data_IF_094644663820
#
_entry.id   IF_094644663820
#
_cell.length_a   1.000
_cell.length_b   1.000
_cell.length_c   1.000
_cell.angle_alpha   90.00
_cell.angle_beta   90.00
_cell.angle_gamma   90.00
#
_symmetry.space_group_name_H-M   'P 1'
#
loop_
_entity.id
_entity.type
_entity.pdbx_description
1 polymer ?
#
# COMPACT_ATOMS: atom_id res chain seq x y z
N UNK A 1 -1.77 -62.34 46.53
CA UNK A 1 -2.99 -63.03 45.28
C UNK A 1 -2.09 -64.08 44.33
N UNK A 2 -1.33 -64.09 43.38
CA UNK A 2 -1.01 -64.29 42.57
C UNK A 2 -0.47 -66.20 42.50
N UNK A 3 -0.28 -66.10 43.64
CA UNK A 3 -0.06 -67.46 43.97
C UNK A 3 -1.27 -68.80 44.24
N UNK A 4 -2.30 -67.83 44.62
CA UNK A 4 -3.45 -68.78 44.54
C UNK A 4 -4.36 -69.36 43.30
N UNK A 5 -3.96 -68.82 42.23
CA UNK A 5 -5.15 -68.67 40.56
C UNK A 5 -4.50 -70.02 40.44
N UNK A 6 -5.78 -70.77 40.16
CA UNK A 6 -5.53 -71.75 38.60
C UNK A 6 -4.92 -71.64 37.49
N UNK A 7 -3.93 -72.48 36.95
CA UNK A 7 -2.93 -71.94 35.64
C UNK A 7 -3.50 -71.34 34.68
N UNK A 8 -4.87 -72.16 34.39
CA UNK A 8 -6.40 -71.85 33.36
C UNK A 8 -5.96 -70.16 33.34
N UNK A 9 -6.12 -69.20 34.57
CA UNK A 9 -6.32 -67.99 34.41
C UNK A 9 -5.12 -66.79 34.73
N UNK A 10 -3.75 -67.66 34.94
CA UNK A 10 -2.70 -66.87 35.04
C UNK A 10 -1.89 -66.50 33.35
N UNK A 11 -2.37 -67.30 32.46
CA UNK A 11 -1.93 -67.50 31.27
C UNK A 11 -2.62 -66.49 30.25
N UNK A 12 -4.00 -66.48 30.67
CA UNK A 12 -4.71 -65.08 29.97
C UNK A 12 -4.66 -64.12 30.60
N UNK A 13 -4.73 -63.31 31.96
CA UNK A 13 -4.05 -62.54 32.46
C UNK A 13 -2.55 -61.60 31.74
N UNK A 14 -1.73 -62.58 31.89
CA UNK A 14 -0.38 -62.27 31.48
C UNK A 14 -0.61 -61.99 29.93
N UNK A 15 -0.94 -62.29 29.01
CA UNK A 15 -1.39 -61.95 27.76
C UNK A 15 -1.84 -60.62 27.52
N UNK A 16 -3.46 -60.55 28.21
CA UNK A 16 -3.82 -59.46 28.54
C UNK A 16 -2.96 -58.30 28.82
N UNK A 17 -2.30 -58.23 30.02
CA UNK A 17 -1.76 -57.35 30.68
C UNK A 17 -0.31 -56.59 29.30
N UNK A 18 0.03 -57.55 29.11
CA UNK A 18 1.57 -57.59 27.88
C UNK A 18 0.78 -56.93 26.26
N UNK A 19 -0.14 -57.31 26.16
CA UNK A 19 -1.14 -56.37 25.27
C UNK A 19 -1.31 -55.11 25.57
N UNK A 20 -2.05 -55.06 26.74
CA UNK A 20 -2.34 -53.37 27.30
C UNK A 20 -1.04 -52.81 26.76
N UNK A 21 -0.46 -52.83 27.87
CA UNK A 21 1.65 -52.62 27.70
C UNK A 21 1.81 -51.80 26.55
N UNK A 22 1.69 -52.57 25.83
CA UNK A 22 1.80 -52.50 24.32
C UNK A 22 1.51 -51.42 23.75
N UNK A 23 -0.11 -51.82 23.85
CA UNK A 23 -1.39 -50.83 23.43
C UNK A 23 -1.07 -49.14 24.07
N UNK A 24 -0.94 -49.00 25.55
CA UNK A 24 -0.64 -47.69 25.77
C UNK A 24 0.47 -47.33 25.43
N UNK A 25 1.89 -48.21 25.32
CA UNK A 25 3.35 -47.84 24.54
C UNK A 25 2.90 -47.22 23.01
N UNK A 26 2.42 -47.76 22.22
CA UNK A 26 2.49 -47.53 20.90
C UNK A 26 1.03 -46.30 21.04
N UNK A 27 0.37 -46.30 21.67
CA UNK A 27 -0.49 -45.19 21.65
C UNK A 27 -0.13 -43.88 22.23
N UNK A 28 0.55 -43.90 23.58
CA UNK A 28 1.43 -42.99 23.62
C UNK A 28 2.63 -42.36 22.80
N UNK A 29 3.49 -43.05 22.03
CA UNK A 29 4.56 -42.60 20.63
C UNK A 29 3.46 -42.71 19.81
N UNK A 30 2.56 -43.17 19.39
CA UNK A 30 1.82 -42.45 18.32
C UNK A 30 1.08 -41.10 18.36
N UNK A 31 0.47 -40.94 20.03
CA UNK A 31 0.35 -39.38 19.68
C UNK A 31 1.36 -38.08 20.01
N UNK A 32 2.46 -38.79 20.53
CA UNK A 32 3.92 -37.79 20.69
C UNK A 32 4.31 -37.70 19.41
N UNK A 33 4.18 -38.47 18.34
CA UNK A 33 4.92 -38.01 16.78
C UNK A 33 3.70 -37.52 16.09
N UNK A 34 1.90 -37.84 16.21
CA UNK A 34 1.14 -37.48 15.21
C UNK A 34 1.11 -35.50 16.06
N UNK A 35 1.16 -35.69 17.44
CA UNK A 35 1.48 -33.78 17.94
C UNK A 35 2.75 -32.90 17.62
N UNK A 36 4.12 -33.45 17.07
CA UNK A 36 5.54 -33.39 16.95
C UNK A 36 5.21 -32.80 15.16
N UNK A 37 4.14 -34.07 14.14
CA UNK A 37 3.99 -33.78 13.21
C UNK A 37 3.19 -31.99 12.66
N UNK A 38 1.94 -32.45 13.40
CA UNK A 38 1.12 -31.41 13.43
C UNK A 38 1.43 -29.83 13.51
N UNK A 39 2.39 -29.66 14.44
CA UNK A 39 3.63 -28.88 14.78
C UNK A 39 4.14 -28.16 13.93
N UNK A 40 4.71 -28.85 13.30
CA UNK A 40 5.97 -29.00 12.05
C UNK A 40 5.27 -28.53 11.14
N UNK A 41 4.20 -29.48 10.78
CA UNK A 41 3.19 -28.92 9.48
C UNK A 41 2.52 -27.62 9.88
N UNK A 42 2.22 -27.26 10.85
CA UNK A 42 1.95 -25.93 11.24
C UNK A 42 2.85 -25.09 11.35
N UNK A 43 4.04 -25.11 11.58
CA UNK A 43 5.20 -24.17 11.07
C UNK A 43 5.25 -23.79 9.86
N UNK A 44 5.54 -25.26 8.97
CA UNK A 44 5.43 -25.28 7.39
C UNK A 44 4.58 -23.99 7.02
N UNK A 45 3.65 -24.52 7.35
CA UNK A 45 2.83 -23.68 6.32
C UNK A 45 2.80 -22.20 6.91
N UNK A 46 2.61 -21.95 8.18
CA UNK A 46 2.77 -20.48 8.36
C UNK A 46 4.13 -19.96 7.74
N UNK A 47 5.56 -20.43 7.47
CA UNK A 47 6.69 -19.83 6.82
C UNK A 47 6.27 -20.17 5.59
N UNK A 48 5.28 -21.34 4.63
CA UNK A 48 4.60 -20.90 3.19
C UNK A 48 4.36 -19.33 2.95
N UNK A 49 3.44 -19.56 3.79
CA UNK A 49 2.62 -18.06 3.75
C UNK A 49 3.37 -17.07 4.07
N UNK A 50 4.10 -16.98 5.42
CA UNK A 50 5.01 -16.11 5.31
C UNK A 50 5.99 -15.43 3.81
N UNK A 51 6.41 -16.40 3.68
CA UNK A 51 7.17 -16.26 1.97
C UNK A 51 6.39 -15.74 0.91
N UNK A 52 5.14 -16.39 0.70
CA UNK A 52 4.37 -15.91 -0.38
C UNK A 52 3.87 -14.22 -0.11
N UNK A 53 3.60 -14.01 1.56
CA UNK A 53 3.23 -12.42 1.32
C UNK A 53 4.52 -11.98 1.20
N UNK A 54 5.27 -11.95 1.53
CA UNK A 54 7.05 -11.48 0.99
C UNK A 54 7.17 -11.42 -0.21
N UNK A 55 7.03 -12.37 -0.93
CA UNK A 55 6.73 -12.26 -2.20
C UNK A 55 5.47 -11.68 -2.88
N UNK A 56 4.49 -11.29 -2.25
CA UNK A 56 3.40 -10.12 -2.93
C UNK A 56 3.76 -9.17 -2.55
N UNK A 57 4.29 -8.75 -1.54
CA UNK A 57 4.65 -7.36 -1.05
C UNK A 57 5.95 -7.06 -2.27
N UNK A 58 6.73 -7.87 -2.43
CA UNK A 58 7.94 -7.25 -3.53
C UNK A 58 7.07 -7.04 -4.78
N UNK A 59 6.60 -7.93 -5.32
CA UNK A 59 5.64 -8.08 -6.71
C UNK A 59 4.79 -6.64 -6.30
N UNK A 60 4.20 -6.47 -5.52
CA UNK A 60 3.80 -4.77 -5.61
C UNK A 60 4.49 -3.55 -5.57
N UNK A 61 5.39 -3.80 -4.58
CA UNK A 61 6.46 -2.42 -4.53
C UNK A 61 7.02 -2.48 -6.25
N UNK A 62 6.88 -3.38 -6.88
CA UNK A 62 8.06 -3.77 -8.12
C UNK A 62 6.91 -2.68 -9.04
N UNK A 63 6.05 -3.32 -9.12
CA UNK A 63 4.91 -2.57 -9.49
C UNK A 63 4.55 -1.29 -9.92
N UNK A 64 4.46 -0.83 -8.55
CA UNK A 64 4.24 0.71 -8.08
C UNK A 64 5.69 1.46 -9.19
N UNK A 65 6.91 0.61 -8.57
CA UNK A 65 7.85 1.35 -9.36
C UNK A 65 7.82 1.79 -10.83
N UNK A 66 7.37 0.16 -11.47
CA UNK A 66 7.63 0.21 -12.62
C UNK A 66 6.23 1.34 -13.78
N UNK A 67 5.56 1.44 -12.79
CA UNK A 67 4.18 2.61 -12.84
C UNK A 67 4.34 3.92 -12.92
N UNK A 68 5.43 3.93 -11.82
CA UNK A 68 6.19 5.41 -11.52
C UNK A 68 6.84 5.60 -12.39
N UNK A 69 7.91 4.88 -12.90
CA UNK A 69 8.75 5.33 -13.89
C UNK A 69 8.04 5.44 -15.15
N UNK A 70 7.08 5.03 -16.00
CA UNK A 70 6.40 4.48 -16.77
C UNK A 70 5.48 6.06 -17.05
N UNK A 71 4.95 6.04 -16.16
CA UNK A 71 4.15 7.68 -15.89
C UNK A 71 4.89 8.64 -15.60
N UNK A 72 6.06 8.92 -14.98
CA UNK A 72 6.52 10.04 -15.34
C UNK A 72 7.34 10.20 -16.60
N UNK A 73 7.11 9.44 -17.50
CA UNK A 73 8.26 9.60 -18.56
C UNK A 73 7.42 9.49 -19.71
N UNK A 74 5.97 9.75 -19.70
CA UNK A 74 4.86 9.62 -20.25
C UNK A 74 5.17 11.44 -21.29
N UNK A 75 5.04 11.79 -22.18
CA UNK A 75 4.35 13.18 -22.38
C UNK A 75 3.54 13.90 -21.94
N UNK A 76 2.37 13.20 -21.78
CA UNK A 76 0.98 13.25 -21.16
C UNK A 76 1.49 14.33 -19.79
N UNK A 77 2.20 13.49 -18.89
CA UNK A 77 2.71 13.67 -17.84
C UNK A 77 3.56 15.01 -17.62
N UNK A 78 4.35 14.90 -18.60
CA UNK A 78 5.32 16.30 -19.15
C UNK A 78 4.47 17.73 -19.51
N UNK A 79 3.73 17.56 -20.10
CA UNK A 79 2.73 18.24 -20.65
C UNK A 79 1.65 18.85 -19.72
N UNK A 80 1.21 18.01 -18.49
CA UNK A 80 0.44 18.26 -17.63
C UNK A 80 1.13 19.25 -17.12
N UNK A 81 2.24 18.79 -15.93
CA UNK A 81 3.00 19.35 -14.91
C UNK A 81 3.41 20.58 -16.15
N UNK A 82 3.57 21.38 -17.02
CA UNK A 82 4.25 22.76 -17.72
C UNK A 82 2.67 23.35 -17.64
N UNK A 83 1.29 22.63 -18.00
CA UNK A 83 0.02 23.80 -18.10
C UNK A 83 -0.31 23.90 -17.09
N UNK A 84 0.18 22.87 -15.86
CA UNK A 84 -0.33 23.06 -14.64
C UNK A 84 0.34 24.39 -14.34
N UNK A 85 1.96 24.54 -14.01
CA UNK A 85 2.78 25.09 -13.78
C UNK A 85 2.53 26.51 -14.32
N UNK A 86 2.23 26.99 -15.42
CA UNK A 86 2.01 27.62 -15.95
C UNK A 86 0.49 28.53 -15.67
N UNK A 87 -0.24 27.44 -15.41
CA UNK A 87 -1.49 28.18 -15.25
C UNK A 87 -1.76 28.61 -13.96
N UNK A 88 -0.89 27.94 -12.51
CA UNK A 88 -0.54 28.81 -11.40
C UNK A 88 0.56 29.65 -11.12
N UNK A 89 1.03 29.92 -12.27
CA UNK A 89 1.78 31.14 -12.14
C UNK A 89 0.88 32.73 -12.85
N UNK A 90 -0.23 32.19 -13.41
CA UNK A 90 -1.39 32.92 -14.33
C UNK A 90 -2.11 33.64 -12.97
N UNK A 91 -1.96 32.71 -12.19
CA UNK A 91 -3.20 33.06 -10.74
C UNK A 91 -2.76 34.44 -10.23
N UNK A 92 -3.67 35.39 -9.99
CA UNK A 92 -3.20 36.40 -9.33
C UNK A 92 -3.55 36.33 -7.32
N UNK A 93 -2.63 36.96 -6.54
CA UNK A 93 -2.91 36.82 -5.01
C UNK A 93 -2.24 35.56 -4.28
N UNK A 94 -3.67 35.16 -3.67
CA UNK A 94 -3.52 34.04 -2.95
C UNK A 94 -3.81 32.26 -3.62
N UNK A 95 -2.73 32.29 -3.84
CA UNK A 95 -3.08 30.81 -4.97
C UNK A 95 -3.36 29.84 -4.36
N UNK A 96 -3.13 29.40 -3.24
CA UNK A 96 -3.21 28.48 -2.36
C UNK A 96 -4.70 28.78 -2.35
N UNK A 97 -5.40 30.16 -1.41
CA UNK A 97 -6.43 30.29 -0.90
C UNK A 97 -7.44 29.89 -2.29
N UNK A 98 -7.13 30.65 -3.09
CA UNK A 98 -8.23 30.35 -4.77
C UNK A 98 -8.19 29.28 -4.87
N UNK A 99 -7.01 28.04 -5.39
CA UNK A 99 -7.42 26.81 -5.53
C UNK A 99 -7.99 26.01 -4.35
N UNK A 100 -7.86 26.23 -3.28
CA UNK A 100 -8.75 25.18 -1.75
C UNK A 100 -10.12 25.48 -1.64
N UNK A 101 -9.84 26.32 -2.15
CA UNK A 101 -11.59 27.02 -2.39
C UNK A 101 -12.05 26.61 -3.35
N UNK A 102 -12.02 26.47 -4.52
CA UNK A 102 -12.42 26.05 -5.71
C UNK A 102 -12.42 24.54 -5.26
N UNK A 103 -11.45 23.39 -5.31
CA UNK A 103 -11.26 22.09 -5.51
C UNK A 103 -11.79 21.59 -3.86
N UNK A 104 -11.84 22.32 -3.18
CA UNK A 104 -11.84 21.93 -1.45
C UNK A 104 -12.84 21.89 -1.06
N UNK A 105 -13.08 23.04 -0.39
CA UNK A 105 -14.21 23.88 -0.07
C UNK A 105 -15.43 23.68 -0.49
N UNK A 106 -15.55 23.99 -1.70
CA UNK A 106 -16.68 24.94 -2.65
C UNK A 106 -16.94 23.19 -3.49
N UNK A 107 -16.25 22.23 -3.44
CA UNK A 107 -16.17 21.18 -4.04
C UNK A 107 -17.50 20.47 -3.91
N UNK A 108 -18.77 19.57 -4.44
CA UNK A 108 -19.62 19.72 -4.37
C UNK A 108 -19.78 18.06 -3.83
N UNK A 109 -19.10 17.16 -3.59
CA UNK A 109 -18.67 16.37 -3.64
C UNK A 109 -18.59 15.70 -1.96
N UNK A 110 -18.79 14.49 -1.35
CA UNK A 110 -18.78 14.45 -0.11
C UNK A 110 -17.08 14.48 0.15
N UNK A 111 -16.71 14.40 1.31
CA UNK A 111 -15.56 14.28 1.91
C UNK A 111 -15.34 12.36 1.48
N UNK A 112 -13.93 12.43 0.91
CA UNK A 112 -13.51 11.50 0.31
C UNK A 112 -13.46 11.46 -0.90
N UNK A 113 -14.66 12.01 -1.59
CA UNK A 113 -15.07 12.22 -3.06
C UNK A 113 -14.52 13.62 -4.01
N UNK A 114 -13.49 13.88 -3.26
CA UNK A 114 -13.26 15.31 -4.31
C UNK A 114 -13.12 15.18 -5.61
N UNK A 115 -11.96 14.17 -5.90
CA UNK A 115 -11.39 13.37 -7.25
C UNK A 115 -12.53 13.33 -8.14
N UNK A 116 -14.04 13.22 -7.41
CA UNK A 116 -14.79 13.01 -8.52
C UNK A 116 -15.27 14.62 -9.31
N UNK A 117 -14.57 15.45 -9.09
CA UNK A 117 -15.11 16.89 -9.63
C UNK A 117 -13.84 17.12 -10.79
N UNK A 118 -14.53 17.45 -11.77
CA UNK A 118 -13.49 17.59 -13.10
C UNK A 118 -13.59 19.08 -13.56
N UNK A 119 -14.46 19.83 -13.39
CA UNK A 119 -14.23 21.21 -13.07
C UNK A 119 -15.18 22.07 -12.36
N UNK A 120 -13.98 23.28 -11.47
CA UNK A 120 -14.89 23.79 -10.73
C UNK A 120 -15.71 25.07 -11.05
N UNK A 121 -15.80 25.32 -12.56
CA UNK A 121 -16.52 26.06 -13.12
C UNK A 121 -16.06 27.75 -12.85
N UNK A 122 -14.75 27.69 -12.53
CA UNK A 122 -14.40 28.97 -12.17
C UNK A 122 -14.09 29.83 -13.65
N UNK A 123 -13.57 29.22 -14.50
CA UNK A 123 -13.03 29.55 -15.62
C UNK A 123 -11.17 30.20 -16.12
N UNK A 124 -10.90 29.62 -15.64
CA UNK A 124 -9.55 29.96 -14.87
C UNK A 124 -8.45 29.11 -16.07
N UNK A 125 -7.48 29.24 -16.61
CA UNK A 125 -6.77 28.65 -17.28
C UNK A 125 -6.00 27.09 -16.49
N UNK A 126 -6.01 27.17 -14.97
CA UNK A 126 -6.29 25.95 -13.62
C UNK A 126 -7.30 24.89 -14.32
N UNK A 127 -8.61 25.93 -14.51
CA UNK A 127 -9.45 24.77 -14.37
C UNK A 127 -9.76 24.35 -15.83
N UNK A 128 -9.98 24.82 -16.88
CA UNK A 128 -9.89 24.21 -17.97
C UNK A 128 -9.03 23.15 -18.45
N UNK A 129 -7.49 23.00 -17.66
CA UNK A 129 -6.40 22.57 -17.86
C UNK A 129 -6.93 21.00 -16.44
N UNK A 130 -7.05 21.55 -14.97
CA UNK A 130 -7.96 20.38 -14.61
C UNK A 130 -9.23 19.53 -15.31
N UNK A 131 -10.06 20.16 -16.37
CA UNK A 131 -10.91 19.54 -16.92
C UNK A 131 -9.91 18.51 -17.81
N UNK A 132 -9.47 18.56 -18.90
CA UNK A 132 -8.63 17.97 -19.58
C UNK A 132 -8.36 16.69 -19.29
N UNK A 133 -7.23 17.32 -18.04
CA UNK A 133 -6.04 16.06 -17.32
C UNK A 133 -6.74 15.42 -16.18
N UNK A 134 -7.72 15.79 -16.05
CA UNK A 134 -8.02 15.45 -14.66
C UNK A 134 -8.66 13.66 -14.19
N UNK A 135 -9.48 13.71 -15.74
CA UNK A 135 -9.67 12.35 -15.93
C UNK A 135 -8.92 11.32 -16.31
N UNK A 136 -7.80 11.39 -16.61
CA UNK A 136 -6.72 10.69 -16.95
C UNK A 136 -5.94 10.17 -15.88
N UNK A 137 -6.07 10.49 -14.89
CA UNK A 137 -4.93 10.82 -13.56
C UNK A 137 -6.13 10.00 -12.78
N UNK A 138 -7.51 10.56 -12.57
CA UNK A 138 -8.11 10.03 -11.79
C UNK A 138 -8.09 8.29 -11.90
N UNK A 139 -8.33 7.97 -13.58
CA UNK A 139 -8.50 6.93 -13.98
C UNK A 139 -7.28 6.02 -13.38
N UNK A 140 -5.88 6.54 -13.61
CA UNK A 140 -4.69 6.27 -13.26
C UNK A 140 -4.51 5.19 -11.95
N UNK A 141 -5.28 7.17 -11.06
CA UNK A 141 -5.14 6.33 -9.39
C UNK A 141 -5.82 5.44 -9.21
N UNK A 142 -7.39 5.40 -9.49
CA UNK A 142 -8.57 3.82 -9.34
C UNK A 142 -7.76 3.09 -9.74
N UNK A 143 -7.59 2.63 -11.07
CA UNK A 143 -7.23 0.89 -11.89
C UNK A 143 -5.75 0.92 -10.96
N UNK A 144 -5.27 1.48 -10.59
CA UNK A 144 -3.40 0.95 -9.70
C UNK A 144 -3.85 1.03 -8.64
N UNK A 145 -5.44 1.73 -7.87
CA UNK A 145 -4.95 1.76 -6.26
C UNK A 145 -4.15 2.25 -5.16
N UNK A 146 -4.05 3.54 -6.12
CA UNK A 146 -2.78 4.20 -5.49
C UNK A 146 -3.66 5.31 -4.78
N UNK A 147 -3.52 5.48 -3.31
CA UNK A 147 -3.72 6.77 -1.93
C UNK A 147 -3.92 8.29 -2.77
N UNK A 148 -2.89 8.71 -3.55
CA UNK A 148 -3.01 9.96 -4.39
C UNK A 148 -1.96 9.92 -5.45
N UNK A 149 -2.09 10.91 -6.36
CA UNK A 149 -1.03 11.48 -6.76
C UNK A 149 -0.84 12.81 -7.05
N UNK A 150 0.25 13.24 -6.91
CA UNK A 150 1.35 14.64 -7.14
C UNK A 150 1.90 15.01 -8.05
N UNK A 151 1.14 16.27 -8.55
CA UNK A 151 2.50 17.02 -9.55
C UNK A 151 2.96 17.97 -8.84
N UNK A 152 4.67 18.29 -8.59
CA UNK A 152 4.90 18.90 -8.30
C UNK A 152 5.77 20.12 -9.58
N UNK A 153 6.18 21.35 -9.52
CA UNK A 153 6.78 22.13 -9.70
C UNK A 153 8.15 22.20 -9.79
N UNK A 154 9.24 23.11 -10.70
CA UNK A 154 10.43 22.87 -9.94
C UNK A 154 10.68 23.68 -8.88
N UNK A 155 9.75 24.93 -8.54
CA UNK A 155 9.82 25.37 -7.65
C UNK A 155 8.84 25.23 -5.85
N UNK A 156 8.76 23.55 -6.08
CA UNK A 156 8.33 23.21 -5.23
C UNK A 156 6.74 23.35 -4.47
N UNK A 157 6.15 23.88 -5.25
CA UNK A 157 4.88 23.62 -5.16
C UNK A 157 3.90 22.52 -5.97
N UNK A 158 3.08 22.25 -5.40
CA UNK A 158 2.15 21.02 -5.31
C UNK A 158 1.30 21.54 -6.54
N UNK A 159 1.67 21.83 -7.14
CA UNK A 159 0.46 22.39 -8.41
C UNK A 159 -0.90 21.29 -8.56
N UNK A 160 -0.48 19.80 -8.71
CA UNK A 160 -1.87 19.45 -8.35
C UNK A 160 -1.76 18.09 -7.59
N UNK A 161 -2.79 17.46 -7.25
CA UNK A 161 -3.27 16.19 -6.19
C UNK A 161 -4.71 15.66 -7.06
N UNK A 162 -4.70 14.55 -7.32
CA UNK A 162 -6.04 14.17 -7.52
C UNK A 162 -6.92 13.71 -6.60
N UNK A 163 -6.36 13.79 -5.31
CA UNK A 163 -7.72 13.51 -4.31
C UNK A 163 -8.15 14.84 -3.97
N UNK A 164 -7.47 15.86 -3.82
CA UNK A 164 -7.04 17.08 -3.06
C UNK A 164 -7.20 17.32 -1.63
N UNK A 165 -6.16 16.74 -0.99
CA UNK A 165 -6.12 17.20 0.85
C UNK A 165 -5.36 18.88 1.24
N UNK A 166 -4.95 18.53 2.33
CA UNK A 166 -4.66 20.06 3.03
C UNK A 166 -3.41 20.33 2.37
N UNK A 167 -2.87 19.40 1.85
CA UNK A 167 -1.32 19.88 1.44
C UNK A 167 -1.37 20.57 0.10
N UNK A 168 -2.42 20.23 -0.62
CA UNK A 168 -2.38 20.99 -1.86
C UNK A 168 -2.35 22.07 -2.10
N UNK A 169 -1.33 22.62 -3.29
CA UNK A 169 -1.66 24.40 -3.73
C UNK A 169 -0.63 24.58 -2.83
N UNK A 170 -0.18 23.75 -1.37
CA UNK A 170 1.09 24.72 -0.59
C UNK A 170 2.79 24.26 -1.09
N UNK A 171 3.49 25.09 -0.39
CA UNK A 171 5.00 24.59 -0.82
C UNK A 171 5.51 23.74 0.13
N UNK A 172 6.28 22.83 -0.76
CA UNK A 172 7.73 21.49 -0.05
C UNK A 172 9.09 21.90 -0.01
N UNK A 173 8.86 22.97 -0.13
CA UNK A 173 10.54 23.78 0.07
C UNK A 173 10.37 23.63 1.32
N UNK A 174 12.12 24.13 1.74
CA UNK A 174 12.44 24.13 3.42
C UNK A 174 12.29 25.63 3.89
N UNK A 175 10.66 25.39 4.48
CA UNK A 175 10.33 26.43 4.96
C UNK A 175 8.82 26.30 5.11
N UNK A 176 8.28 25.32 4.01
CA UNK A 176 7.41 25.15 3.62
C UNK A 176 6.35 24.42 4.65
N UNK A 177 5.16 24.47 4.72
CA UNK A 177 4.32 23.97 6.24
C UNK A 177 4.50 21.93 6.06
N UNK A 178 4.30 21.75 5.04
CA UNK A 178 4.42 20.05 5.07
C UNK A 178 5.87 19.40 4.52
N UNK A 179 7.37 20.41 4.17
CA UNK A 179 8.31 19.95 3.66
C UNK A 179 9.22 19.06 4.37
N UNK A 180 8.50 18.47 5.82
CA UNK A 180 8.95 17.85 6.85
C UNK A 180 8.14 16.32 7.16
N UNK A 181 6.86 16.26 5.66
CA UNK A 181 6.90 15.16 5.38
C UNK A 181 6.97 14.24 4.68
N UNK A 182 6.62 13.12 4.88
CA UNK A 182 7.36 11.80 3.87
C UNK A 182 7.31 12.81 2.67
N UNK A 183 5.95 13.28 2.20
CA UNK A 183 6.05 13.47 0.72
C UNK A 183 6.84 14.63 0.28
N UNK A 184 7.29 15.84 1.73
CA UNK A 184 8.41 16.42 1.40
C UNK A 184 9.39 16.01 1.19
N UNK A 185 10.36 14.83 1.59
CA UNK A 185 11.17 14.08 1.58
C UNK A 185 11.24 13.64 0.20
N UNK A 186 10.30 12.93 -0.01
CA UNK A 186 10.21 12.39 -1.52
C UNK A 186 10.22 13.53 -2.89
N UNK A 187 9.96 14.61 -2.32
CA UNK A 187 10.18 15.82 -3.43
C UNK A 187 11.93 16.33 -3.34
N UNK A 188 11.97 16.26 -2.13
CA UNK A 188 13.61 16.86 -2.33
C UNK A 188 14.22 15.90 -2.94
N UNK A 189 14.10 14.26 -2.79
CA UNK A 189 15.09 13.35 -2.85
C UNK A 189 15.00 13.58 -5.03
N UNK A 190 13.61 13.51 -4.94
CA UNK A 190 13.32 13.33 -6.61
C UNK A 190 14.48 14.82 -7.74
N UNK A 191 13.76 15.67 -6.72
CA UNK A 191 14.46 17.24 -7.39
C UNK A 191 16.21 17.10 -7.16
N UNK A 192 17.14 16.52 -6.16
CA UNK A 192 18.19 16.09 -5.86
C UNK A 192 18.71 15.35 -6.81
N UNK A 193 18.23 14.38 -7.29
CA UNK A 193 18.20 13.07 -8.19
C UNK A 193 18.37 13.15 -9.57
N UNK A 194 19.45 12.55 -10.30
CA UNK A 194 19.54 13.19 -11.74
C UNK A 194 18.47 12.90 -12.90
N UNK A 195 18.39 13.16 -14.00
CA UNK A 195 17.73 12.49 -14.92
C UNK A 195 17.97 11.17 -14.75
N UNK A 196 16.38 10.70 -14.92
CA UNK A 196 16.21 9.05 -15.44
C UNK A 196 16.14 7.86 -13.83
N UNK A 197 16.13 9.38 -12.46
CA UNK A 197 16.34 8.72 -11.18
C UNK A 197 15.09 8.55 -10.66
N UNK A 198 13.98 7.57 -10.24
CA UNK A 198 12.72 7.39 -9.65
C UNK A 198 13.22 7.17 -8.02
N UNK A 199 13.73 7.92 -7.23
CA UNK A 199 14.46 7.79 -6.09
C UNK A 199 12.59 7.09 -5.18
N UNK A 200 12.82 5.65 -4.63
CA UNK A 200 12.02 5.20 -3.91
C UNK A 200 12.39 5.07 -2.43
N UNK A 201 11.11 4.99 -1.39
CA UNK A 201 11.25 5.25 -0.03
C UNK A 201 10.41 4.38 0.49
#
# INVERSE_FOLDING_TARGET
MWNRLSIGYKIPAAILGFALIVGVGVGASSYMSAARELNHQAEERLQTIAESRVTELNDYLESIRKDLQLVSTLPLTAEAIESFSKAWEELDGDKTGILKKAYIQDNPNPLGEKHLLNSADTGTVYDLNHEDYHPWFRELLTENGYYDIFLFDKAGNLIYSVFKEEDFATNFLRGGQWAQTDLGQAFRAAIESGPDTAPFF
#
